data_IF_303238127636
#
_entry.id   IF_303238127636
#
_cell.length_a   1.000
_cell.length_b   1.000
_cell.length_c   1.000
_cell.angle_alpha   90.00
_cell.angle_beta   90.00
_cell.angle_gamma   90.00
#
_symmetry.space_group_name_H-M   'P 1'
#
loop_
_entity.id
_entity.type
_entity.pdbx_description
1 polymer ?
#
# COMPACT_ATOMS: atom_id res chain seq x y z
N UNK A 1 -15.56 65.65 16.17
CA UNK A 1 -16.33 64.62 15.57
C UNK A 1 -15.29 63.37 15.17
N UNK A 2 -15.75 62.32 16.03
CA UNK A 2 -14.13 61.49 16.21
C UNK A 2 -15.01 60.31 15.85
N UNK A 3 -14.62 59.82 14.82
CA UNK A 3 -15.09 58.52 13.70
C UNK A 3 -14.49 57.52 14.09
N UNK A 4 -14.79 56.50 15.09
CA UNK A 4 -14.04 55.28 15.36
C UNK A 4 -14.12 54.10 14.89
N UNK A 5 -13.75 54.02 13.85
CA UNK A 5 -13.45 52.87 12.56
C UNK A 5 -13.13 51.53 13.33
N UNK A 6 -14.05 50.73 14.29
CA UNK A 6 -13.74 49.20 14.57
C UNK A 6 -12.98 48.68 13.28
N UNK A 7 -12.03 48.15 13.06
CA UNK A 7 -11.70 47.30 12.48
C UNK A 7 -11.79 46.04 13.10
N UNK A 8 -12.98 45.32 12.85
CA UNK A 8 -13.15 43.68 13.10
C UNK A 8 -11.80 43.06 12.06
N UNK A 9 -10.73 42.81 12.65
CA UNK A 9 -10.03 41.84 11.66
C UNK A 9 -10.75 40.21 12.22
N UNK A 10 -11.05 39.99 11.32
CA UNK A 10 -12.21 38.54 11.36
C UNK A 10 -11.00 37.25 10.99
N UNK A 11 -10.00 37.22 11.77
CA UNK A 11 -9.42 35.98 11.57
C UNK A 11 -9.71 34.66 11.29
N UNK A 12 -9.99 34.46 10.09
CA UNK A 12 -10.96 32.88 9.87
C UNK A 12 -9.71 32.12 9.94
N UNK A 13 -9.42 31.26 10.92
CA UNK A 13 -8.99 30.25 10.74
C UNK A 13 -9.84 29.45 10.31
N UNK A 14 -8.53 29.23 8.51
CA UNK A 14 -8.56 27.70 8.22
C UNK A 14 -7.89 26.76 8.72
N UNK A 15 -8.96 26.06 9.28
CA UNK A 15 -8.34 24.53 10.02
C UNK A 15 -8.20 23.93 9.07
N UNK A 16 -7.36 23.70 8.61
CA UNK A 16 -6.92 21.94 7.45
C UNK A 16 -7.86 21.53 7.92
N UNK A 17 -9.42 21.12 7.21
CA UNK A 17 -10.11 20.28 7.24
C UNK A 17 -9.34 19.03 7.00
N UNK A 18 -8.13 17.96 8.61
CA UNK A 18 -8.19 16.89 8.35
C UNK A 18 -8.80 15.70 7.64
N UNK A 19 -9.11 15.93 6.26
CA UNK A 19 -9.73 14.85 5.61
C UNK A 19 -8.79 13.80 5.73
N UNK A 20 -9.07 13.05 6.83
CA UNK A 20 -8.44 11.51 7.23
C UNK A 20 -9.18 10.64 6.32
N UNK A 21 -8.67 10.31 5.27
CA UNK A 21 -8.93 9.60 4.01
C UNK A 21 -9.27 8.10 4.58
N UNK A 22 -10.70 7.82 4.99
CA UNK A 22 -10.79 6.35 5.47
C UNK A 22 -10.11 5.73 4.42
N UNK A 23 -8.99 5.01 5.34
CA UNK A 23 -8.19 3.91 4.95
C UNK A 23 -9.08 2.81 4.16
N UNK A 24 -9.30 2.22 2.89
CA UNK A 24 -9.69 1.35 2.56
C UNK A 24 -8.83 -0.15 2.66
N UNK A 25 -9.33 -0.64 3.46
CA UNK A 25 -8.02 -1.85 4.10
C UNK A 25 -8.37 -3.30 2.65
N UNK A 26 -9.29 -2.58 1.78
CA UNK A 26 -9.25 -3.83 0.71
C UNK A 26 -8.38 -3.30 -0.28
N UNK A 27 -7.92 -1.79 -0.37
CA UNK A 27 -6.99 -1.25 -1.06
C UNK A 27 -5.73 -1.67 -0.21
N UNK A 28 -5.55 -1.46 0.54
CA UNK A 28 -4.21 -1.93 1.40
C UNK A 28 -3.85 -3.03 1.19
N UNK A 29 -4.81 -4.40 1.18
CA UNK A 29 -4.74 -5.45 1.09
C UNK A 29 -4.33 -5.82 -0.17
N UNK A 30 -5.02 -5.16 -1.31
CA UNK A 30 -4.85 -5.49 -2.94
C UNK A 30 -3.54 -4.90 -3.08
N UNK A 31 -2.55 -4.02 -2.27
CA UNK A 31 -1.53 -3.64 -3.03
C UNK A 31 -0.65 -4.39 -1.85
N UNK A 32 -0.42 -4.73 -0.77
CA UNK A 32 -0.10 -5.57 -0.05
C UNK A 32 0.17 -7.09 -0.47
N UNK A 33 -0.71 -7.94 -1.06
CA UNK A 33 -0.73 -9.00 -2.01
C UNK A 33 0.42 -8.86 -3.07
N UNK A 34 -0.01 -7.97 -3.76
CA UNK A 34 0.77 -7.91 -4.96
C UNK A 34 2.90 -7.51 -4.31
N UNK A 35 2.94 -6.89 -3.78
CA UNK A 35 4.02 -6.32 -2.94
C UNK A 35 4.62 -7.61 -2.78
N UNK A 36 4.14 -8.38 -1.83
CA UNK A 36 4.27 -9.69 -1.35
C UNK A 36 4.78 -10.37 -2.61
N UNK A 37 3.87 -10.86 -3.48
CA UNK A 37 3.92 -11.86 -4.34
C UNK A 37 5.04 -11.51 -5.29
N UNK A 38 5.62 -10.29 -5.13
CA UNK A 38 6.81 -9.53 -5.79
C UNK A 38 7.93 -9.46 -5.11
N UNK A 39 8.53 -9.09 -3.97
CA UNK A 39 9.08 -9.85 -3.01
C UNK A 39 9.39 -10.99 -2.96
N UNK A 40 8.11 -12.08 -3.34
CA UNK A 40 8.47 -13.58 -2.86
C UNK A 40 9.51 -14.07 -4.45
N UNK A 41 8.82 -13.40 -5.89
CA UNK A 41 9.24 -13.51 -6.74
C UNK A 41 11.06 -13.34 -7.13
N UNK A 42 11.35 -12.71 -6.66
CA UNK A 42 12.79 -11.88 -6.07
C UNK A 42 13.32 -12.67 -5.44
N UNK A 43 12.67 -13.50 -4.15
CA UNK A 43 13.74 -13.62 -3.10
C UNK A 43 14.61 -14.64 -3.84
N UNK A 44 15.73 -14.36 -2.56
CA UNK A 44 17.02 -15.17 -3.05
C UNK A 44 17.00 -17.01 -2.20
N UNK A 45 15.77 -16.90 -1.57
CA UNK A 45 15.49 -18.03 -0.69
C UNK A 45 14.82 -19.08 -2.00
N UNK A 46 14.50 -19.02 -2.93
CA UNK A 46 13.37 -19.91 -3.78
C UNK A 46 14.66 -20.21 -5.26
N UNK A 47 13.80 -21.29 -5.47
CA UNK A 47 14.40 -22.17 -6.84
C UNK A 47 13.72 -21.74 -8.12
N UNK A 48 14.17 -21.94 -9.12
CA UNK A 48 13.77 -21.81 -10.30
C UNK A 48 12.38 -21.94 -10.60
N UNK A 49 11.37 -23.23 -10.26
CA UNK A 49 10.24 -23.55 -10.35
C UNK A 49 9.13 -22.69 -9.78
N UNK A 50 9.68 -22.26 -8.20
CA UNK A 50 8.93 -21.77 -7.13
C UNK A 50 9.18 -20.33 -7.69
N UNK A 51 9.95 -19.50 -8.26
CA UNK A 51 10.28 -18.30 -8.84
C UNK A 51 8.84 -18.29 -10.05
N UNK A 52 9.12 -19.19 -11.09
CA UNK A 52 7.96 -19.37 -11.90
C UNK A 52 6.67 -19.03 -11.19
N UNK A 53 6.38 -20.14 -10.23
CA UNK A 53 5.18 -19.75 -9.21
C UNK A 53 4.46 -18.26 -8.90
N UNK A 54 5.45 -17.84 -8.05
CA UNK A 54 5.55 -16.44 -7.55
C UNK A 54 5.64 -15.71 -8.68
N UNK A 55 5.87 -15.78 -10.02
CA UNK A 55 5.88 -14.59 -10.48
C UNK A 55 4.47 -15.05 -11.82
N UNK A 56 3.70 -15.94 -11.33
CA UNK A 56 2.08 -16.19 -11.76
C UNK A 56 1.42 -15.39 -11.01
N UNK A 57 1.66 -15.72 -9.76
CA UNK A 57 0.51 -15.12 -8.55
C UNK A 57 0.95 -13.68 -8.68
N UNK A 58 2.17 -12.80 -8.63
CA UNK A 58 2.11 -11.50 -8.82
C UNK A 58 1.87 -11.01 -10.17
N UNK A 59 2.01 -11.82 -10.94
CA UNK A 59 1.22 -11.06 -12.87
C UNK A 59 -0.78 -11.35 -12.22
N UNK A 60 -1.05 -12.20 -11.74
CA UNK A 60 -2.30 -12.34 -11.63
C UNK A 60 -2.61 -10.98 -10.41
N UNK A 61 -2.07 -10.98 -9.27
CA UNK A 61 -2.31 -10.14 -8.49
C UNK A 61 -2.32 -8.38 -8.93
N UNK A 62 -1.37 -8.29 -9.44
CA UNK A 62 -0.94 -6.96 -10.25
C UNK A 62 -2.29 -6.73 -10.90
N UNK A 63 -2.89 -7.55 -11.91
CA UNK A 63 -3.67 -7.75 -13.12
C UNK A 63 -5.02 -7.17 -12.32
N UNK A 64 -5.66 -7.89 -11.04
CA UNK A 64 -6.30 -8.15 -10.52
C UNK A 64 -6.42 -6.80 -9.19
N UNK A 65 -5.38 -6.03 -8.98
CA UNK A 65 -5.27 -4.42 -7.98
C UNK A 65 -5.71 -3.53 -9.01
N UNK A 66 -5.23 -4.07 -10.31
CA UNK A 66 -5.41 -2.36 -11.70
C UNK A 66 -6.24 -2.49 -12.10
N UNK A 67 -7.12 -3.48 -12.08
CA UNK A 67 -8.93 -3.39 -12.07
C UNK A 67 -9.56 -1.71 -11.66
N UNK A 68 -8.95 -1.91 -10.66
CA UNK A 68 -9.47 -1.06 -8.97
C UNK A 68 -8.83 0.31 -8.48
N UNK A 69 -7.69 0.08 -8.72
CA UNK A 69 -6.45 0.94 -8.49
C UNK A 69 -5.27 0.80 -9.43
N UNK A 70 -4.33 2.40 -9.14
CA UNK A 70 -3.39 3.08 -10.15
C UNK A 70 -2.64 2.09 -9.95
N UNK A 71 -1.53 2.21 -10.43
CA UNK A 71 -0.10 1.22 -10.43
C UNK A 71 0.57 1.72 -9.42
N UNK A 72 1.13 1.44 -8.15
CA UNK A 72 2.22 2.16 -7.51
C UNK A 72 2.81 0.96 -6.24
N UNK A 73 4.25 0.56 -7.06
CA UNK A 73 4.66 -0.66 -6.69
C UNK A 73 5.60 0.10 -5.06
N UNK A 74 5.56 0.89 -4.99
CA UNK A 74 6.78 1.53 -3.47
C UNK A 74 5.89 1.18 -2.46
N UNK A 75 4.68 1.59 -2.85
CA UNK A 75 3.30 1.54 -2.11
C UNK A 75 2.67 0.21 -1.93
N UNK A 76 2.46 -0.76 -2.64
CA UNK A 76 2.97 -1.81 -2.50
C UNK A 76 3.99 -2.96 -1.88
N UNK A 77 5.18 -2.85 -2.26
CA UNK A 77 5.91 -3.19 -1.31
C UNK A 77 6.48 -2.37 0.30
N UNK A 78 5.49 -1.14 0.30
CA UNK A 78 5.54 -0.46 2.01
C UNK A 78 4.17 -1.48 2.42
N UNK A 79 3.15 -1.78 1.65
CA UNK A 79 1.73 -2.11 2.45
C UNK A 79 2.15 -3.57 3.01
N UNK A 80 2.89 -4.28 2.22
CA UNK A 80 3.33 -5.43 2.10
C UNK A 80 4.41 -6.00 3.80
N UNK A 81 5.07 -5.09 3.62
CA UNK A 81 5.90 -4.94 4.94
C UNK A 81 5.54 -4.88 6.10
N UNK A 82 4.38 -3.67 6.04
CA UNK A 82 3.49 -3.42 7.48
C UNK A 82 2.35 -4.39 7.65
N UNK A 83 2.33 -5.21 6.90
CA UNK A 83 0.80 -6.26 6.85
C UNK A 83 1.28 -7.28 6.98
N UNK A 84 2.59 -7.49 6.89
CA UNK A 84 3.15 -9.29 7.70
C UNK A 84 4.55 -9.08 8.58
N UNK A 85 5.14 -7.82 8.56
CA UNK A 85 6.16 -7.49 9.44
C UNK A 85 7.52 -8.18 8.58
N UNK A 86 7.51 -7.70 7.34
CA UNK A 86 8.49 -8.64 6.19
C UNK A 86 9.82 -7.37 6.89
N UNK A 87 10.95 -7.87 6.51
CA UNK A 87 12.01 -6.99 7.37
C UNK A 87 12.97 -7.52 6.54
N UNK A 88 13.02 -9.12 6.38
CA UNK A 88 14.33 -9.67 5.79
C UNK A 88 13.65 -10.31 4.13
N UNK A 89 14.14 -10.77 3.28
CA UNK A 89 13.93 -11.52 2.12
C UNK A 89 12.70 -12.99 2.30
N UNK A 90 11.67 -13.00 1.89
CA UNK A 90 11.19 -14.01 2.79
C UNK A 90 11.22 -15.74 2.11
N UNK A 91 10.92 -16.36 2.69
CA UNK A 91 11.17 -17.63 2.45
C UNK A 91 9.79 -18.49 1.45
N UNK A 92 9.92 -19.43 0.80
CA UNK A 92 9.27 -19.78 -0.28
C UNK A 92 7.78 -20.25 0.62
N UNK A 93 8.17 -20.95 1.70
CA UNK A 93 6.77 -21.54 2.33
C UNK A 93 6.43 -20.24 3.05
N UNK A 94 6.70 -19.51 3.80
CA UNK A 94 6.16 -18.22 4.52
C UNK A 94 5.21 -17.20 3.04
N UNK A 95 5.57 -17.00 2.06
CA UNK A 95 4.99 -16.96 0.74
C UNK A 95 4.06 -17.39 0.36
N UNK A 96 3.97 -18.56 0.33
CA UNK A 96 2.76 -19.17 0.07
C UNK A 96 2.22 -19.28 0.75
N UNK A 97 2.29 -19.44 2.36
CA UNK A 97 1.30 -19.51 3.38
C UNK A 97 0.42 -17.96 3.57
N UNK A 98 0.86 -17.08 3.18
CA UNK A 98 0.30 -15.88 2.67
C UNK A 98 -0.46 -15.39 1.23
N UNK A 99 -0.22 -16.09 0.71
CA UNK A 99 -0.85 -15.38 -0.69
C UNK A 99 -1.76 -16.52 -0.97
N UNK A 100 -1.85 -18.20 -0.60
CA UNK A 100 -2.93 -18.97 -0.96
C UNK A 100 -4.23 -18.53 -0.11
N UNK A 101 -4.14 -17.44 1.13
CA UNK A 101 -5.21 -17.12 1.85
C UNK A 101 -6.68 -16.59 1.18
#
# INVERSE_FOLDING_TARGET
MRTQYKVLIGVILFFPMFAFAKINMAEVNAYAYEGLADMCANSRHITGEQQKEMQALYTKLKHARQKILPSNNDFAHYAAKQLWDIHTTPHYEECIALLKK
#
